data_IF_816883391207
#
_entry.id   IF_816883391207
#
_cell.length_a   1.000
_cell.length_b   1.000
_cell.length_c   1.000
_cell.angle_alpha   90.00
_cell.angle_beta   90.00
_cell.angle_gamma   90.00
#
_symmetry.space_group_name_H-M   'P 1'
#
loop_
_entity.id
_entity.type
_entity.pdbx_description
1 polymer ?
#
# COMPACT_ATOMS: atom_id res chain seq x y z
N UNK A 1 62.49 17.57 57.55
CA UNK A 1 60.93 17.49 58.65
C UNK A 1 59.77 17.62 57.64
N UNK A 2 59.00 16.63 57.05
CA UNK A 2 58.81 15.35 57.36
C UNK A 2 57.59 15.13 55.94
N UNK A 3 58.19 13.96 55.41
CA UNK A 3 57.70 12.29 55.72
C UNK A 3 56.14 12.34 55.61
N UNK A 4 55.33 11.91 54.76
CA UNK A 4 54.39 10.48 54.63
C UNK A 4 52.88 10.91 54.78
N UNK A 5 51.84 10.44 53.89
CA UNK A 5 50.89 9.52 54.80
C UNK A 5 50.03 9.32 53.31
N UNK A 6 49.66 8.13 53.01
CA UNK A 6 48.77 7.52 52.11
C UNK A 6 47.34 8.09 52.43
N UNK A 7 46.53 7.78 51.54
CA UNK A 7 45.06 6.90 51.42
C UNK A 7 44.03 7.17 50.08
N UNK A 8 44.12 6.17 49.11
CA UNK A 8 43.37 5.93 48.15
C UNK A 8 41.65 5.45 48.56
N UNK A 9 40.94 6.23 48.42
CA UNK A 9 39.85 5.43 48.25
C UNK A 9 39.10 5.43 47.18
N UNK A 10 38.43 4.19 46.59
CA UNK A 10 37.30 4.01 45.23
C UNK A 10 36.02 3.67 45.89
N UNK A 11 35.21 4.21 44.69
CA UNK A 11 33.60 4.61 44.95
C UNK A 11 33.40 4.69 44.01
N UNK A 12 32.76 4.26 42.64
CA UNK A 12 31.78 3.25 42.39
C UNK A 12 30.54 4.38 41.85
N UNK A 13 29.75 3.96 40.93
CA UNK A 13 28.73 4.30 39.97
C UNK A 13 27.89 5.26 39.97
N UNK A 14 27.04 5.83 38.84
CA UNK A 14 26.36 4.74 38.34
C UNK A 14 26.48 5.40 36.85
N UNK A 15 26.30 4.98 35.84
CA UNK A 15 26.17 5.27 34.46
C UNK A 15 24.77 4.69 34.38
N UNK A 16 23.98 5.95 34.18
CA UNK A 16 22.55 5.43 33.94
C UNK A 16 22.02 4.69 32.26
N UNK A 17 21.48 3.85 32.29
CA UNK A 17 20.99 3.11 31.20
C UNK A 17 19.65 3.60 31.29
N UNK A 18 19.78 4.76 30.21
CA UNK A 18 17.98 4.94 29.84
C UNK A 18 17.83 4.01 29.29
N UNK A 19 17.15 3.19 29.18
CA UNK A 19 16.04 1.82 28.59
C UNK A 19 14.67 2.71 28.21
N UNK A 20 15.30 3.07 26.77
CA UNK A 20 14.08 3.27 25.44
C UNK A 20 12.78 2.37 25.32
N UNK A 21 12.26 2.18 26.41
CA UNK A 21 10.74 1.30 26.13
C UNK A 21 10.48 1.98 24.91
N UNK A 22 10.88 0.52 23.96
CA UNK A 22 9.87 1.22 22.48
C UNK A 22 8.57 0.93 22.80
N UNK A 23 7.59 1.56 22.90
CA UNK A 23 6.19 1.18 23.10
C UNK A 23 5.80 0.51 21.66
N UNK A 24 5.94 -0.86 21.79
CA UNK A 24 4.84 -1.24 20.25
C UNK A 24 3.79 -0.90 20.39
N UNK A 25 3.27 0.00 19.79
CA UNK A 25 2.03 0.34 19.27
C UNK A 25 1.29 -0.91 18.83
N UNK A 26 -0.35 -1.07 18.73
CA UNK A 26 -0.78 -1.76 18.17
C UNK A 26 -0.24 -1.68 16.47
N UNK A 27 -0.43 -2.40 15.62
CA UNK A 27 -0.84 -2.80 14.22
C UNK A 27 -2.11 -2.48 14.41
N UNK A 28 -2.69 -0.99 13.74
CA UNK A 28 -3.55 -0.60 13.18
C UNK A 28 -4.34 -2.04 12.13
N UNK A 29 -5.29 -2.63 12.63
CA UNK A 29 -5.41 -3.44 12.42
C UNK A 29 -6.79 -2.58 10.60
N UNK A 30 -5.52 -2.55 9.30
CA UNK A 30 -6.21 -1.91 8.44
C UNK A 30 -7.21 -2.88 8.02
N UNK A 31 -8.17 -2.46 7.40
CA UNK A 31 -9.32 -3.59 7.05
C UNK A 31 -8.62 -3.88 5.93
N UNK A 32 -8.62 -5.05 5.35
CA UNK A 32 -8.56 -5.92 4.55
C UNK A 32 -9.33 -6.39 3.69
N UNK A 33 -9.52 -6.29 2.56
CA UNK A 33 -10.64 -6.90 2.06
C UNK A 33 -9.89 -8.29 0.27
N UNK A 34 -9.82 -8.88 0.68
CA UNK A 34 -9.08 -10.44 -0.07
C UNK A 34 -6.83 -9.74 -0.20
N UNK A 35 -6.83 -8.96 0.87
CA UNK A 35 -5.05 -9.17 1.00
C UNK A 35 -5.02 -7.63 0.65
N UNK A 36 -5.94 -6.98 0.10
CA UNK A 36 -5.82 -5.62 -0.30
C UNK A 36 -6.25 -4.78 1.14
N UNK A 37 -5.03 -4.64 1.44
CA UNK A 37 -4.74 -3.05 3.14
C UNK A 37 -5.55 -2.07 2.62
N UNK A 38 -6.68 -1.47 3.62
CA UNK A 38 -7.34 -0.42 3.15
C UNK A 38 -6.13 0.82 3.60
N UNK A 39 -5.50 2.00 2.99
CA UNK A 39 -6.54 3.13 1.58
C UNK A 39 -5.39 2.53 0.74
N UNK A 40 -6.03 1.36 -0.05
CA UNK A 40 -4.79 0.77 -1.53
C UNK A 40 -6.14 0.10 -2.23
N UNK A 41 -5.51 1.21 -3.28
CA UNK A 41 -6.08 0.52 -5.13
C UNK A 41 -5.35 -0.85 -5.51
N UNK A 42 -5.31 -2.22 -5.33
CA UNK A 42 -4.93 -3.67 -4.99
C UNK A 42 -4.91 -3.89 -6.66
N UNK A 43 -4.07 -4.70 -7.22
CA UNK A 43 -3.74 -5.42 -8.42
C UNK A 43 -3.93 -6.65 -8.27
N UNK A 44 -4.77 -7.80 -9.05
CA UNK A 44 -4.34 -8.95 -9.15
C UNK A 44 -4.05 -9.14 -10.53
N UNK A 45 -3.12 -10.16 -11.49
CA UNK A 45 -2.75 -10.52 -12.42
C UNK A 45 -3.71 -11.39 -12.46
N UNK A 46 -4.36 -12.44 -11.90
CA UNK A 46 -4.70 -13.39 -12.35
C UNK A 46 -5.81 -13.74 -11.62
N UNK A 47 -6.87 -14.62 -11.67
CA UNK A 47 -8.02 -15.43 -11.00
C UNK A 47 -6.90 -15.43 -9.56
N UNK A 48 -6.23 -16.68 -10.28
CA UNK A 48 -5.03 -17.29 -8.92
C UNK A 48 -4.65 -16.30 -7.87
N UNK A 49 -4.46 -15.53 -8.32
CA UNK A 49 -4.26 -14.08 -7.16
C UNK A 49 -5.35 -13.51 -6.63
N UNK A 50 -6.28 -13.20 -7.21
CA UNK A 50 -7.63 -12.68 -6.44
C UNK A 50 -7.88 -14.20 -5.30
N UNK A 51 -8.18 -15.60 -5.48
CA UNK A 51 -8.58 -16.23 -4.66
C UNK A 51 -7.36 -16.72 -3.67
N UNK A 52 -6.27 -16.29 -3.79
CA UNK A 52 -5.10 -16.69 -2.80
C UNK A 52 -5.27 -15.06 -2.09
N UNK A 53 -6.18 -14.02 -2.49
CA UNK A 53 -5.85 -13.07 -1.33
C UNK A 53 -4.39 -12.28 -1.30
N UNK A 54 -3.59 -12.24 -2.74
CA UNK A 54 -2.69 -12.48 -2.92
C UNK A 54 -2.14 -11.25 -3.88
N UNK A 55 -2.58 -10.29 -3.86
CA UNK A 55 -2.30 -9.15 -4.51
C UNK A 55 -0.80 -8.38 -4.90
N UNK A 56 -0.79 -8.71 -6.06
CA UNK A 56 0.56 -8.68 -6.92
C UNK A 56 1.18 -6.97 -7.11
N UNK A 57 0.09 -6.12 -6.87
CA UNK A 57 0.62 -4.66 -6.97
C UNK A 57 -0.04 -3.84 -6.17
N UNK A 58 0.12 -2.57 -5.70
CA UNK A 58 -0.74 -1.49 -5.11
C UNK A 58 -0.46 -0.35 -5.26
N UNK A 59 -1.23 0.62 -5.42
CA UNK A 59 -1.14 2.15 -5.25
C UNK A 59 -2.03 2.82 -4.08
N UNK A 60 -1.51 3.78 -3.80
CA UNK A 60 -2.13 4.53 -2.72
C UNK A 60 -2.31 6.38 -3.10
N UNK A 61 -1.76 6.70 -3.77
CA UNK A 61 -1.29 7.84 -3.89
C UNK A 61 -2.29 8.52 -4.97
N UNK A 62 -3.11 9.74 -4.58
CA UNK A 62 -3.88 10.57 -5.40
C UNK A 62 -3.27 11.11 -6.34
N UNK A 63 -3.97 11.36 -7.60
CA UNK A 63 -2.51 11.94 -8.06
C UNK A 63 -3.83 12.80 -9.65
N UNK A 64 -3.12 13.85 -10.25
CA UNK A 64 -4.02 14.63 -10.83
C UNK A 64 -3.76 14.10 -12.30
N UNK A 65 -2.84 12.82 -12.89
CA UNK A 65 -3.10 12.19 -13.96
C UNK A 65 -2.75 10.40 -13.80
N UNK A 66 -3.32 10.31 -14.96
CA UNK A 66 -2.66 8.72 -14.98
C UNK A 66 -1.28 8.16 -14.96
N UNK A 67 -0.82 7.51 -13.83
CA UNK A 67 0.01 6.71 -13.79
C UNK A 67 0.28 5.12 -14.36
N UNK A 68 1.32 5.06 -15.14
CA UNK A 68 1.52 3.57 -16.11
C UNK A 68 1.84 2.45 -15.15
N UNK A 69 1.30 1.16 -15.48
CA UNK A 69 0.84 0.07 -14.91
C UNK A 69 2.60 -0.41 -15.18
N UNK A 70 3.49 -0.72 -13.90
CA UNK A 70 4.49 -1.54 -14.10
C UNK A 70 3.93 -2.87 -14.41
N UNK A 71 5.14 -3.73 -14.39
CA UNK A 71 4.87 -5.59 -14.91
C UNK A 71 4.47 -6.17 -13.40
N UNK A 72 3.78 -5.79 -12.52
CA UNK A 72 3.08 -6.27 -11.61
C UNK A 72 1.79 -6.17 -11.51
N UNK A 73 1.28 -4.86 -12.20
CA UNK A 73 -0.12 -4.75 -11.85
C UNK A 73 -0.82 -4.73 -13.84
N UNK A 74 0.09 -4.14 -14.67
CA UNK A 74 -0.18 -4.09 -15.94
C UNK A 74 -0.97 -5.15 -16.88
N UNK A 75 -1.87 -5.83 -17.23
CA UNK A 75 -2.88 -6.49 -17.58
C UNK A 75 -3.77 -7.39 -16.10
N UNK A 76 -3.87 -6.40 -15.00
CA UNK A 76 -4.68 -7.37 -14.10
C UNK A 76 -6.00 -7.69 -14.49
N UNK A 77 -6.41 -8.76 -13.86
CA UNK A 77 -7.86 -9.25 -13.85
C UNK A 77 -8.65 -8.72 -13.36
N UNK A 78 -7.95 -8.80 -11.99
CA UNK A 78 -8.87 -8.39 -10.99
C UNK A 78 -8.10 -6.83 -10.23
N UNK A 79 -9.24 -5.73 -10.25
CA UNK A 79 -8.66 -4.41 -9.47
C UNK A 79 -9.76 -4.03 -8.55
N UNK A 80 -9.48 -4.34 -6.80
CA UNK A 80 -10.04 -3.50 -5.94
C UNK A 80 -9.90 -2.40 -5.40
N UNK A 81 -10.61 -1.81 -5.36
CA UNK A 81 -10.96 -0.36 -4.73
C UNK A 81 -10.94 -0.84 -3.09
N UNK A 82 -10.09 -0.87 -2.16
CA UNK A 82 -10.84 -0.63 -0.65
C UNK A 82 -11.11 0.53 -0.06
N UNK A 83 -10.49 2.02 -0.80
CA UNK A 83 -10.82 2.94 -0.15
C UNK A 83 -12.18 3.35 -0.03
N UNK A 84 -12.50 4.50 1.13
CA UNK A 84 -14.05 5.07 1.33
C UNK A 84 -14.75 5.84 0.92
N UNK A 85 -13.74 6.77 0.19
CA UNK A 85 -14.19 7.90 0.11
C UNK A 85 -13.29 8.36 -1.61
N UNK A 86 -12.41 7.39 -1.82
CA UNK A 86 -11.84 7.73 -2.80
C UNK A 86 -12.28 6.84 -4.15
N UNK A 87 -12.08 7.41 -5.71
CA UNK A 87 -12.57 6.80 -6.74
C UNK A 87 -11.19 6.06 -7.29
N UNK A 88 -11.05 5.21 -7.97
CA UNK A 88 -9.59 4.97 -8.52
C UNK A 88 -10.56 4.96 -10.05
N UNK A 89 -9.65 5.18 -11.12
CA UNK A 89 -9.69 5.47 -12.37
C UNK A 89 -8.55 4.48 -13.44
N UNK A 90 -8.99 2.95 -13.74
CA UNK A 90 -8.60 2.38 -14.56
C UNK A 90 -8.53 2.93 -16.02
N UNK A 91 -7.43 3.07 -16.35
CA UNK A 91 -7.23 2.85 -18.30
C UNK A 91 -6.60 1.43 -18.67
N UNK A 92 -7.52 1.37 -19.96
CA UNK A 92 -7.13 -0.43 -20.49
C UNK A 92 -7.29 -0.14 -22.16
N UNK A 93 -6.68 -1.06 -22.80
CA UNK A 93 -7.04 -1.36 -24.06
C UNK A 93 -8.00 -2.08 -24.06
N UNK A 94 -8.84 -2.25 -25.25
CA UNK A 94 -9.62 -3.38 -25.62
C UNK A 94 -9.27 -3.87 -26.82
N UNK A 95 -8.55 -5.36 -26.88
CA UNK A 95 -8.41 -5.87 -27.91
C UNK A 95 -8.81 -5.93 -29.75
N UNK A 96 -10.76 -6.35 -29.17
CA UNK A 96 -10.99 -6.44 -30.62
C UNK A 96 -10.73 -4.75 -31.35
N UNK A 97 -10.04 -3.86 -30.63
CA UNK A 97 -10.59 -2.40 -31.62
C UNK A 97 -8.98 -1.88 -31.15
N UNK A 98 -8.18 -2.21 -30.48
CA UNK A 98 -6.90 -1.67 -29.81
C UNK A 98 -7.16 0.01 -29.53
N UNK A 99 -8.49 0.67 -28.81
CA UNK A 99 -8.77 1.61 -28.43
C UNK A 99 -8.54 1.77 -27.22
N UNK A 100 -7.59 2.69 -26.43
CA UNK A 100 -7.66 2.82 -25.19
C UNK A 100 -9.10 3.56 -24.63
N UNK A 101 -9.83 2.80 -23.18
CA UNK A 101 -10.93 2.93 -22.49
C UNK A 101 -10.35 3.27 -21.06
N UNK A 102 -11.67 3.96 -20.34
CA UNK A 102 -11.43 4.17 -19.46
C UNK A 102 -12.84 3.80 -18.05
N UNK A 103 -11.87 2.82 -17.23
CA UNK A 103 -13.57 2.52 -16.11
C UNK A 103 -13.30 3.71 -15.19
N UNK A 104 -14.37 3.76 -14.27
CA UNK A 104 -14.11 3.96 -12.77
C UNK A 104 -15.12 3.22 -11.95
N UNK A 105 -13.94 3.08 -10.38
CA UNK A 105 -14.24 2.00 -9.65
C UNK A 105 -14.54 2.63 -8.31
N UNK A 106 -16.02 2.83 -8.07
CA UNK A 106 -16.20 3.61 -6.79
C UNK A 106 -15.54 2.81 -6.05
N UNK A 107 -15.41 3.58 -4.82
CA UNK A 107 -14.76 3.38 -3.40
C UNK A 107 -16.00 1.97 -2.79
N UNK A 108 -14.44 0.72 -2.07
CA UNK A 108 -15.14 -0.30 -1.54
C UNK A 108 -15.95 -1.38 -2.78
N UNK A 109 -15.35 -0.85 -4.29
CA UNK A 109 -15.46 -1.83 -5.38
C UNK A 109 -14.59 -2.88 -5.71
N UNK A 110 -15.04 -3.73 -6.48
CA UNK A 110 -13.82 -4.48 -7.76
C UNK A 110 -14.43 -4.29 -9.14
N UNK A 111 -13.25 -4.01 -10.22
CA UNK A 111 -13.17 -4.28 -11.62
C UNK A 111 -12.79 -5.93 -11.79
N UNK A 112 -13.29 -6.19 -12.74
CA UNK A 112 -12.98 -7.73 -13.49
C UNK A 112 -12.70 -7.11 -14.85
N UNK A 113 -11.46 -7.80 -15.42
CA UNK A 113 -11.08 -7.20 -16.60
C UNK A 113 -11.00 -9.31 -17.21
N UNK A 114 -11.95 -9.52 -18.44
CA UNK A 114 -11.49 -10.42 -18.86
C UNK A 114 -9.76 -10.37 -20.08
N UNK A 115 -9.65 -11.53 -20.37
CA UNK A 115 -8.85 -11.71 -21.47
C UNK A 115 -8.65 -10.64 -22.62
N UNK A 116 -10.21 -10.27 -23.28
CA UNK A 116 -10.20 -9.08 -23.82
C UNK A 116 -9.42 -7.38 -23.75
N UNK A 117 -9.06 -7.77 -22.49
CA UNK A 117 -8.80 -6.44 -22.25
C UNK A 117 -7.32 -6.43 -21.65
N UNK A 118 -6.71 -5.14 -21.30
CA UNK A 118 -5.19 -4.81 -20.80
C UNK A 118 -5.71 -3.71 -19.93
N UNK A 119 -5.39 -3.51 -18.34
CA UNK A 119 -5.25 -2.81 -17.99
C UNK A 119 -3.77 -2.15 -17.88
N UNK A 120 -3.76 -0.78 -18.08
CA UNK A 120 -2.93 -0.12 -18.17
C UNK A 120 -2.40 1.15 -17.93
N UNK A 121 -3.10 1.43 -16.85
CA UNK A 121 -3.06 3.22 -15.96
C UNK A 121 -4.03 2.76 -15.30
N UNK A 122 -4.01 3.82 -13.95
CA UNK A 122 -4.15 4.03 -12.71
C UNK A 122 -4.40 5.78 -12.23
N UNK A 123 -5.22 5.93 -12.06
CA UNK A 123 -5.42 7.51 -11.46
C UNK A 123 -6.28 7.40 -10.29
N UNK A 124 -6.36 7.53 -8.65
CA UNK A 124 -6.70 8.31 -7.94
C UNK A 124 -7.44 9.25 -7.46
N UNK A 125 -8.28 9.33 -7.63
CA UNK A 125 -9.43 11.28 -7.28
C UNK A 125 -9.45 10.71 -5.79
N UNK A 126 -9.99 12.09 -5.21
CA UNK A 126 -10.32 12.57 -4.33
C UNK A 126 -12.01 12.76 -4.47
N UNK A 127 -12.92 11.38 -4.75
CA UNK A 127 -13.94 11.93 -5.16
C UNK A 127 -14.92 10.37 -4.91
N UNK A 128 -15.96 10.47 -4.23
CA UNK A 128 -16.02 9.23 -3.39
C UNK A 128 -17.33 8.66 -4.61
N UNK A 129 -17.65 9.26 -6.05
CA UNK A 129 -19.09 9.11 -6.73
C UNK A 129 -17.69 9.10 -7.96
N UNK A 130 -18.43 8.10 -9.07
CA UNK A 130 -18.28 7.81 -10.64
C UNK A 130 -19.30 9.03 -11.41
N UNK A 131 -18.65 9.90 -12.73
CA UNK A 131 -19.91 10.72 -13.23
C UNK A 131 -20.56 9.82 -14.02
#
# INVERSE_FOLDING_TARGET
MDMMKRTAVVATAAAGLATAALASAPSAAAYDYNGCAWPRVCFYLTAGNWNNASPTAAYQDVTSSYQNLGSQSRGADYVRNTRNDDRAYLRYIRHSTGATEYLCVLPNQTAYFSSAYTVTGIRIDTAATCP
#
